data_IF_762401298585
#
_entry.id   IF_762401298585
#
_cell.length_a   1.000
_cell.length_b   1.000
_cell.length_c   1.000
_cell.angle_alpha   90.00
_cell.angle_beta   90.00
_cell.angle_gamma   90.00
#
_symmetry.space_group_name_H-M   'P 1'
#
loop_
_entity.id
_entity.type
_entity.pdbx_description
1 polymer ?
#
# COMPACT_ATOMS: atom_id res chain seq x y z
N UNK A 1 -8.04 10.99 -6.35
CA UNK A 1 -6.30 10.10 -6.46
C UNK A 1 -5.50 11.41 -5.43
N UNK A 2 -4.91 11.16 -4.83
CA UNK A 2 -3.68 11.59 -4.41
C UNK A 2 -2.08 10.99 -4.13
N UNK A 3 -1.11 11.76 -4.09
CA UNK A 3 0.36 10.85 -3.77
C UNK A 3 0.58 10.96 -2.37
N UNK A 4 0.60 9.78 -1.41
CA UNK A 4 1.65 9.59 -0.15
C UNK A 4 2.57 9.26 -0.25
N UNK A 5 3.75 9.52 1.18
CA UNK A 5 4.86 9.32 1.05
C UNK A 5 4.75 8.49 2.20
N UNK A 6 6.10 6.94 1.55
CA UNK A 6 6.16 6.04 2.67
C UNK A 6 7.57 6.26 2.95
N UNK A 7 7.51 5.98 4.19
CA UNK A 7 9.01 5.93 4.79
C UNK A 7 9.74 5.24 4.73
N UNK A 8 11.25 4.82 4.81
CA UNK A 8 11.95 3.98 4.76
C UNK A 8 11.60 2.91 5.68
N UNK A 9 11.81 1.03 5.27
CA UNK A 9 11.67 0.39 6.50
C UNK A 9 12.28 -0.18 5.86
N UNK A 10 11.90 -1.61 7.15
CA UNK A 10 12.63 -2.87 6.77
C UNK A 10 11.56 -3.67 5.96
N UNK A 11 11.76 -4.58 5.50
CA UNK A 11 10.77 -5.54 4.76
C UNK A 11 11.36 -7.05 4.87
N UNK A 12 10.54 -7.89 4.08
CA UNK A 12 10.90 -9.51 3.98
C UNK A 12 10.51 -9.92 3.15
N UNK A 13 11.60 -10.33 2.10
CA UNK A 13 11.27 -11.22 0.91
C UNK A 13 10.11 -12.14 0.82
N UNK A 14 9.13 -11.85 -0.04
CA UNK A 14 7.74 -12.79 -0.21
C UNK A 14 8.63 -14.28 -0.26
N UNK A 15 9.75 -14.56 -1.33
CA UNK A 15 9.76 -15.98 -1.52
C UNK A 15 10.89 -16.54 -0.11
N UNK A 16 11.62 -15.62 0.47
CA UNK A 16 12.33 -16.17 1.43
C UNK A 16 12.33 -15.09 2.85
N UNK A 17 11.18 -15.48 3.60
CA UNK A 17 10.95 -14.88 4.97
C UNK A 17 11.66 -14.39 5.97
N UNK A 18 12.83 -15.49 5.96
CA UNK A 18 14.44 -15.20 6.76
C UNK A 18 15.19 -13.71 6.42
N UNK A 19 15.15 -13.56 4.81
CA UNK A 19 15.46 -12.59 4.59
C UNK A 19 15.31 -10.78 4.59
N UNK A 20 15.71 -10.27 5.69
CA UNK A 20 15.41 -8.59 5.07
C UNK A 20 15.56 -7.91 4.30
N UNK A 21 15.02 -6.82 3.62
CA UNK A 21 15.48 -5.93 2.64
C UNK A 21 15.22 -4.51 3.42
N UNK A 22 16.31 -4.11 3.19
CA UNK A 22 15.73 -2.36 2.77
C UNK A 22 14.61 -1.77 2.27
N UNK A 23 13.81 -0.97 2.56
CA UNK A 23 13.08 -0.06 1.53
C UNK A 23 13.10 1.01 1.48
N UNK A 24 13.82 1.83 0.34
CA UNK A 24 14.16 3.14 0.56
C UNK A 24 12.18 3.81 0.81
N UNK A 25 12.77 5.09 1.05
CA UNK A 25 11.57 5.99 1.03
C UNK A 25 10.97 6.58 -0.15
N UNK A 26 9.72 6.49 -0.92
CA UNK A 26 9.19 6.72 -2.06
C UNK A 26 7.86 7.16 -1.62
N UNK A 27 7.13 7.59 -2.95
CA UNK A 27 6.05 8.49 -3.19
C UNK A 27 5.15 7.55 -4.32
N UNK A 28 4.20 6.60 -3.90
CA UNK A 28 3.10 6.04 -3.84
C UNK A 28 2.07 7.30 -4.45
N UNK A 29 1.25 7.16 -5.82
CA UNK A 29 0.10 7.58 -6.01
C UNK A 29 -0.85 6.44 -4.97
N UNK A 30 -2.28 7.05 -4.32
CA UNK A 30 -3.35 6.10 -3.60
C UNK A 30 -4.81 6.63 -4.42
N UNK A 31 -5.72 5.91 -4.78
CA UNK A 31 -6.82 6.01 -4.63
C UNK A 31 -7.75 6.11 -3.36
N UNK A 32 -8.47 6.83 -3.16
CA UNK A 32 -9.55 6.54 -2.07
C UNK A 32 -10.71 6.48 -3.04
N UNK A 33 -11.40 5.15 -2.93
CA UNK A 33 -13.13 5.01 -3.37
C UNK A 33 -14.24 6.04 -2.74
N UNK A 34 -14.97 6.41 -3.32
CA UNK A 34 -16.25 7.64 -3.09
C UNK A 34 -16.90 6.70 -2.53
N UNK A 35 -18.15 7.35 -1.81
CA UNK A 35 -19.30 6.62 -1.27
C UNK A 35 -19.71 5.96 -1.77
N UNK A 36 -20.42 6.34 -2.99
CA UNK A 36 -21.18 4.92 -3.78
C UNK A 36 -20.45 3.28 -4.27
N UNK A 37 -19.30 4.00 -4.69
CA UNK A 37 -18.11 2.60 -5.20
C UNK A 37 -17.95 1.72 -3.96
N UNK A 38 -18.13 2.38 -2.60
CA UNK A 38 -17.57 1.47 -1.64
C UNK A 38 -18.79 0.74 -1.37
N UNK A 39 -20.06 1.41 -1.34
CA UNK A 39 -21.77 0.73 -0.83
C UNK A 39 -21.60 -0.51 -1.82
N UNK A 40 -21.63 0.23 -3.57
CA UNK A 40 -21.65 -1.23 -4.10
C UNK A 40 -20.64 -2.21 -4.11
N UNK A 41 -19.73 -2.39 -3.48
CA UNK A 41 -19.04 -3.50 -3.28
C UNK A 41 -19.12 -3.87 -1.55
N UNK A 42 -19.94 -3.94 -0.57
CA UNK A 42 -19.38 -4.07 0.56
C UNK A 42 -20.97 -4.52 0.80
N UNK A 43 -22.08 -4.23 0.40
CA UNK A 43 -23.20 -4.57 0.59
C UNK A 43 -24.08 -5.99 -0.75
N UNK A 44 -22.34 -6.57 -1.44
CA UNK A 44 -22.54 -7.64 -1.97
C UNK A 44 -22.50 -9.12 -0.58
#
# INVERSE_FOLDING_TARGET
FETRERAARKGRNPRNPQQEIDIPASKAPVFKAGKSLKEAINEA
#
